data_IF_027084810155
#
_entry.id   IF_027084810155
#
_cell.length_a   1.000
_cell.length_b   1.000
_cell.length_c   1.000
_cell.angle_alpha   90.00
_cell.angle_beta   90.00
_cell.angle_gamma   90.00
#
_symmetry.space_group_name_H-M   'P 1'
#
loop_
_entity.id
_entity.type
_entity.pdbx_description
1 polymer ?
#
# COMPACT_ATOMS: atom_id res chain seq x y z
N UNK A 1 -24.09 -58.04 13.85
CA UNK A 1 -24.40 -56.74 12.66
C UNK A 1 -23.11 -55.76 13.49
N UNK A 2 -22.43 -55.33 12.24
CA UNK A 2 -21.16 -55.07 12.43
C UNK A 2 -21.56 -53.27 12.01
N UNK A 3 -21.72 -52.40 12.99
CA UNK A 3 -21.34 -51.00 12.57
C UNK A 3 -20.54 -50.93 12.00
N UNK A 4 -20.48 -50.11 10.80
CA UNK A 4 -19.66 -49.61 10.00
C UNK A 4 -19.47 -48.41 10.59
N UNK A 5 -18.50 -47.65 10.89
CA UNK A 5 -17.68 -46.43 11.60
C UNK A 5 -17.74 -45.63 10.18
N UNK A 6 -18.44 -44.97 9.53
CA UNK A 6 -18.59 -44.26 8.21
C UNK A 6 -17.58 -42.90 8.92
N UNK A 7 -16.31 -42.52 8.80
CA UNK A 7 -15.51 -42.17 9.05
C UNK A 7 -15.74 -41.18 7.50
N UNK A 8 -16.41 -39.38 7.46
CA UNK A 8 -16.86 -38.61 7.30
C UNK A 8 -15.17 -38.40 6.89
N UNK A 9 -14.65 -38.69 5.78
CA UNK A 9 -13.66 -37.50 4.87
C UNK A 9 -14.09 -36.36 5.55
N UNK A 10 -13.71 -35.30 5.97
CA UNK A 10 -14.41 -33.86 6.20
C UNK A 10 -13.54 -33.03 4.68
N UNK A 11 -14.19 -32.86 3.48
CA UNK A 11 -13.51 -32.62 2.58
C UNK A 11 -12.50 -30.88 3.18
N UNK A 12 -11.24 -30.76 2.95
CA UNK A 12 -10.70 -29.79 2.97
C UNK A 12 -11.31 -28.15 2.54
N UNK A 13 -11.04 -27.59 3.48
CA UNK A 13 -11.52 -26.05 2.89
C UNK A 13 -10.67 -25.32 2.25
N UNK A 14 -11.21 -24.68 0.92
CA UNK A 14 -10.58 -24.33 -0.62
C UNK A 14 -9.23 -23.20 0.51
N UNK A 15 -9.73 -22.45 1.75
CA UNK A 15 -8.79 -22.10 2.35
C UNK A 15 -7.77 -22.66 2.77
N UNK A 16 -7.88 -23.70 3.44
CA UNK A 16 -7.21 -24.71 3.88
C UNK A 16 -6.16 -25.02 2.88
N UNK A 17 -6.74 -25.69 2.23
CA UNK A 17 -5.74 -26.14 0.99
C UNK A 17 -4.47 -25.06 0.59
N UNK A 18 -5.46 -23.81 0.20
CA UNK A 18 -4.46 -22.88 -0.48
C UNK A 18 -3.49 -22.11 0.91
N UNK A 19 -3.83 -22.07 2.48
CA UNK A 19 -2.48 -21.89 2.60
C UNK A 19 -1.61 -23.24 3.21
N UNK A 20 -2.03 -24.74 2.86
CA UNK A 20 -1.45 -25.47 3.10
C UNK A 20 -1.29 -25.92 4.83
N UNK A 21 -2.71 -25.50 5.18
CA UNK A 21 -2.72 -25.91 6.79
C UNK A 21 -3.96 -26.50 7.01
N UNK A 22 -3.68 -27.56 8.10
CA UNK A 22 -5.28 -27.87 8.32
C UNK A 22 -6.56 -27.12 8.80
N UNK A 23 -7.78 -27.86 8.32
CA UNK A 23 -8.88 -26.69 8.27
C UNK A 23 -9.68 -26.09 9.60
N UNK A 24 -9.11 -26.37 10.90
CA UNK A 24 -9.33 -25.89 12.00
C UNK A 24 -8.33 -24.21 12.40
N UNK A 25 -7.08 -24.49 11.93
CA UNK A 25 -6.55 -22.81 11.28
C UNK A 25 -6.92 -22.37 10.30
N UNK A 26 -7.62 -22.57 8.92
CA UNK A 26 -7.81 -22.17 8.15
C UNK A 26 -9.19 -21.57 8.97
N UNK A 27 -10.01 -22.19 9.44
CA UNK A 27 -11.28 -21.77 10.36
C UNK A 27 -10.77 -20.48 11.17
N UNK A 28 -9.84 -21.05 12.17
CA UNK A 28 -9.27 -19.43 13.15
C UNK A 28 -9.25 -18.54 12.13
N UNK A 29 -8.10 -18.56 11.42
CA UNK A 29 -7.96 -17.30 10.88
C UNK A 29 -8.94 -16.59 10.01
N UNK A 30 -10.27 -16.95 9.43
CA UNK A 30 -11.08 -16.56 8.82
C UNK A 30 -12.52 -16.26 9.86
N UNK A 31 -12.48 -16.82 10.99
CA UNK A 31 -13.99 -16.22 11.54
C UNK A 31 -13.59 -15.39 12.89
N UNK A 32 -12.32 -15.63 13.69
CA UNK A 32 -11.46 -15.19 14.58
C UNK A 32 -10.48 -13.88 14.21
N UNK A 33 -9.65 -13.96 13.60
CA UNK A 33 -8.24 -13.09 12.86
C UNK A 33 -8.90 -12.24 12.42
N UNK A 34 -9.01 -12.62 10.80
CA UNK A 34 -10.18 -11.56 9.74
C UNK A 34 -11.34 -11.87 9.41
N UNK A 35 -12.09 -11.56 10.45
CA UNK A 35 -13.84 -12.09 10.20
C UNK A 35 -14.24 -11.60 9.25
N UNK A 36 -14.87 -12.09 8.05
CA UNK A 36 -15.70 -11.18 6.74
C UNK A 36 -14.32 -11.25 5.73
N UNK A 37 -13.16 -11.19 6.13
CA UNK A 37 -12.44 -11.42 4.68
C UNK A 37 -12.23 -12.17 3.25
N UNK A 38 -12.28 -11.82 2.03
CA UNK A 38 -11.73 -12.88 1.41
C UNK A 38 -10.30 -14.30 1.30
N UNK A 39 -10.88 -15.07 1.16
CA UNK A 39 -10.04 -16.24 1.56
C UNK A 39 -8.65 -15.98 0.61
N UNK A 40 -8.59 -15.03 -0.38
CA UNK A 40 -7.67 -14.29 -1.21
C UNK A 40 -7.01 -13.59 0.06
N UNK A 41 -7.41 -13.00 0.19
CA UNK A 41 -6.74 -11.73 1.42
C UNK A 41 -6.57 -11.69 2.37
N UNK A 42 -7.03 -13.11 3.15
CA UNK A 42 -6.43 -13.81 4.21
C UNK A 42 -5.14 -14.27 3.57
N UNK A 43 -5.04 -15.38 2.24
CA UNK A 43 -3.80 -15.65 1.97
C UNK A 43 -2.58 -14.70 2.10
N UNK A 44 -2.85 -13.72 1.10
CA UNK A 44 -2.30 -12.16 0.92
C UNK A 44 -1.84 -11.93 2.79
N UNK A 45 -2.58 -11.79 3.56
CA UNK A 45 -2.17 -11.94 5.08
C UNK A 45 -1.34 -12.80 5.45
N UNK A 46 -1.21 -13.82 5.29
CA UNK A 46 -0.60 -14.70 5.57
C UNK A 46 0.56 -15.21 5.04
N UNK A 47 0.48 -15.05 3.58
CA UNK A 47 2.28 -14.81 3.06
C UNK A 47 2.84 -13.43 3.43
N UNK A 48 2.46 -12.21 3.56
CA UNK A 48 2.97 -11.29 4.52
C UNK A 48 3.55 -11.76 6.19
N UNK A 49 2.95 -12.06 6.31
CA UNK A 49 3.17 -12.82 8.09
C UNK A 49 4.25 -14.03 7.65
N UNK A 50 4.29 -14.83 6.77
CA UNK A 50 5.63 -15.53 6.79
C UNK A 50 6.86 -14.88 6.04
N UNK A 51 6.80 -13.92 4.94
CA UNK A 51 7.70 -12.99 4.68
C UNK A 51 8.46 -12.23 5.67
N UNK A 52 7.52 -11.98 6.64
CA UNK A 52 8.26 -10.98 7.60
C UNK A 52 8.84 -12.15 9.07
N UNK A 53 8.73 -13.34 9.08
CA UNK A 53 8.31 -14.52 10.33
C UNK A 53 7.67 -13.86 11.23
N UNK A 54 6.17 -13.31 11.12
CA UNK A 54 5.41 -13.15 11.91
C UNK A 54 4.42 -13.98 12.62
N UNK A 55 3.76 -14.02 14.03
CA UNK A 55 2.50 -14.61 14.14
C UNK A 55 1.51 -14.62 13.45
N UNK A 56 0.80 -15.34 12.24
CA UNK A 56 -0.34 -14.28 12.15
C UNK A 56 -1.80 -14.58 12.86
N UNK A 57 -1.84 -15.38 14.26
CA UNK A 57 -2.31 -15.31 15.07
C UNK A 57 -2.23 -14.42 16.23
N UNK A 58 -1.64 -13.83 16.20
CA UNK A 58 -1.13 -12.37 16.81
C UNK A 58 -1.70 -11.00 16.68
N UNK A 59 -2.29 -11.44 15.06
CA UNK A 59 -2.53 -10.13 14.86
C UNK A 59 -2.00 -9.17 14.17
N UNK A 60 -0.75 -9.09 13.29
CA UNK A 60 0.32 -8.40 13.39
C UNK A 60 -0.22 -7.19 12.26
N UNK A 61 -0.98 -7.52 11.35
CA UNK A 61 -1.97 -6.39 10.40
C UNK A 61 -3.01 -6.87 10.03
N UNK A 62 -3.87 -5.52 9.48
CA UNK A 62 -4.86 -5.84 9.05
C UNK A 62 -5.36 -6.24 7.70
N UNK A 63 -6.11 -6.22 7.50
CA UNK A 63 -6.96 -5.91 6.15
C UNK A 63 -8.03 -5.42 6.27
N UNK A 64 -7.41 -3.92 5.10
CA UNK A 64 -8.24 -2.88 5.19
C UNK A 64 -8.70 -2.56 3.11
N UNK A 65 -9.93 -2.59 3.05
CA UNK A 65 -10.61 -2.61 2.30
C UNK A 65 -10.58 -0.82 1.35
N UNK A 66 -9.59 -0.36 0.66
CA UNK A 66 -9.04 0.79 -0.04
C UNK A 66 -9.63 1.14 -1.08
N UNK A 67 -9.47 2.17 -1.97
CA UNK A 67 -9.86 2.90 -3.15
C UNK A 67 -8.31 3.08 -3.49
N UNK A 68 -8.44 2.17 -4.13
CA UNK A 68 -6.62 2.56 -5.06
C UNK A 68 -6.96 3.03 -6.01
N UNK A 69 -5.52 3.65 -7.00
CA UNK A 69 -5.54 3.86 -8.67
C UNK A 69 -5.27 3.03 -9.25
N UNK A 70 -5.79 2.39 -10.72
CA UNK A 70 -5.63 1.68 -11.25
C UNK A 70 -4.31 1.97 -11.86
N UNK A 71 -3.52 0.91 -11.88
CA UNK A 71 -2.27 1.32 -12.40
C UNK A 71 -2.75 1.46 -14.23
N UNK A 72 -1.57 2.82 -14.56
CA UNK A 72 -1.67 3.21 -15.84
C UNK A 72 -3.06 3.84 -16.48
N UNK A 73 -3.87 4.76 -15.27
CA UNK A 73 -5.04 5.48 -15.57
C UNK A 73 -4.69 6.03 -14.64
N UNK A 74 -5.18 7.70 -14.53
CA UNK A 74 -4.99 8.78 -13.63
C UNK A 74 -6.38 8.98 -13.23
N UNK A 75 -7.45 8.57 -13.95
CA UNK A 75 -8.90 9.15 -12.91
C UNK A 75 -10.17 7.68 -12.48
N UNK A 76 -9.15 6.34 -12.87
CA UNK A 76 -10.04 4.48 -12.57
C UNK A 76 -9.28 4.61 -11.19
N UNK A 77 -9.96 4.26 -10.07
CA UNK A 77 -10.05 3.85 -8.58
C UNK A 77 -11.28 2.66 -8.81
N UNK A 78 -10.41 1.30 -7.89
CA UNK A 78 -10.80 0.41 -7.44
C UNK A 78 -11.30 -0.14 -5.82
N UNK A 79 -11.57 -0.84 -5.33
CA UNK A 79 -11.69 -1.12 -4.20
C UNK A 79 -10.90 -2.28 -4.13
N UNK A 80 -9.83 -2.29 -3.36
CA UNK A 80 -8.88 -3.61 -3.48
C UNK A 80 -8.63 -3.68 -1.60
N UNK A 81 -8.59 -5.06 -0.88
CA UNK A 81 -7.96 -5.18 -0.03
C UNK A 81 -6.41 -4.95 0.48
N UNK A 82 -5.93 -4.17 1.24
CA UNK A 82 -5.01 -3.83 1.41
C UNK A 82 -4.06 -4.36 2.72
N UNK A 83 -3.55 -5.13 3.15
CA UNK A 83 -2.64 -5.46 3.99
C UNK A 83 -1.62 -4.39 4.42
N UNK A 84 -2.05 -4.18 5.78
CA UNK A 84 -1.61 -2.87 6.48
C UNK A 84 -1.13 -3.49 7.71
N UNK A 85 -0.16 -3.32 7.94
CA UNK A 85 1.05 -3.57 9.57
C UNK A 85 0.23 -2.50 10.87
N UNK A 86 -0.31 -3.05 11.57
CA UNK A 86 -0.29 -3.23 13.06
C UNK A 86 0.65 -1.96 13.52
N UNK A 87 0.29 -1.40 14.77
CA UNK A 87 1.55 -0.68 15.54
C UNK A 87 2.45 -2.02 16.22
N UNK A 88 1.74 -2.81 16.66
CA UNK A 88 2.31 -4.43 17.19
C UNK A 88 3.46 -5.00 16.01
N UNK A 89 3.36 -4.71 15.28
CA UNK A 89 4.10 -5.21 14.20
C UNK A 89 5.53 -4.24 14.20
N UNK A 90 5.25 -3.14 13.70
CA UNK A 90 6.34 -1.85 13.75
C UNK A 90 6.97 -2.19 14.82
N UNK A 91 6.10 -2.53 16.39
CA UNK A 91 7.04 -2.48 17.57
C UNK A 91 8.18 -3.70 17.42
N UNK A 92 7.71 -4.69 16.58
CA UNK A 92 8.14 -6.51 16.77
C UNK A 92 9.75 -6.07 15.79
N UNK A 93 9.17 -5.46 14.87
CA UNK A 93 10.45 -4.94 13.33
C UNK A 93 11.25 -3.74 14.42
N UNK A 94 11.30 -2.94 15.26
CA UNK A 94 12.31 -2.36 15.84
C UNK A 94 12.74 -3.05 17.01
N UNK A 95 12.31 -3.78 17.78
CA UNK A 95 12.87 -4.95 18.45
C UNK A 95 13.45 -6.04 18.06
N UNK A 96 13.63 -6.17 16.96
CA UNK A 96 14.30 -7.28 16.11
C UNK A 96 15.84 -6.51 15.53
N UNK A 97 15.85 -5.36 15.39
CA UNK A 97 17.09 -5.03 15.11
C UNK A 97 17.92 -4.66 16.33
N UNK A 98 17.60 -5.08 17.27
CA UNK A 98 18.29 -4.72 18.49
C UNK A 98 19.06 -3.26 18.95
N UNK A 99 18.27 -2.92 18.65
CA UNK A 99 19.25 -0.88 18.22
C UNK A 99 17.72 0.13 18.84
N UNK A 100 16.79 -0.70 19.32
CA UNK A 100 15.53 0.11 20.13
C UNK A 100 15.90 -0.03 21.49
N UNK A 101 16.15 1.20 21.97
CA UNK A 101 16.40 1.86 23.39
C UNK A 101 15.19 2.02 24.38
N UNK A 102 13.89 1.77 23.72
CA UNK A 102 12.60 2.18 24.46
C UNK A 102 12.30 3.34 24.30
N UNK A 103 11.12 4.03 24.66
CA UNK A 103 10.46 5.42 24.28
C UNK A 103 10.43 5.85 25.26
N UNK A 104 9.87 7.30 25.22
CA UNK A 104 9.19 8.27 26.64
C UNK A 104 7.84 7.67 26.99
N UNK A 105 7.26 8.22 28.15
CA UNK A 105 5.81 8.57 28.30
C UNK A 105 4.86 8.94 27.32
N UNK A 106 3.75 9.14 26.76
CA UNK A 106 3.03 10.06 25.54
C UNK A 106 2.74 11.10 26.80
N UNK A 107 3.73 12.32 25.77
CA UNK A 107 2.77 13.75 26.59
C UNK A 107 2.05 14.23 25.49
N UNK A 108 0.89 14.90 26.21
CA UNK A 108 -0.34 15.53 25.74
C UNK A 108 -0.66 16.52 26.15
N UNK A 109 -1.34 17.29 24.77
CA UNK A 109 -1.39 19.08 24.87
C UNK A 109 -2.15 19.23 25.47
N UNK A 110 -2.93 20.31 25.51
CA UNK A 110 -4.06 20.78 26.49
C UNK A 110 -5.32 20.42 25.69
N UNK A 111 -6.32 20.04 26.41
CA UNK A 111 -7.51 19.28 26.00
C UNK A 111 -8.10 20.73 24.66
N UNK A 112 -8.67 20.41 24.18
CA UNK A 112 -9.20 21.68 23.02
C UNK A 112 -10.47 20.95 22.61
N UNK A 113 -11.84 22.50 22.50
CA UNK A 113 -13.18 21.46 22.21
C UNK A 113 -12.98 21.64 20.67
N UNK A 114 -13.13 20.36 19.54
CA UNK A 114 -12.73 20.46 18.37
C UNK A 114 -14.70 20.07 17.81
N UNK A 115 -14.87 20.90 16.35
CA UNK A 115 -16.04 20.31 16.17
C UNK A 115 -15.69 19.31 14.88
N UNK A 116 -16.18 18.06 14.57
CA UNK A 116 -15.91 16.73 13.83
C UNK A 116 -17.30 16.92 13.33
N UNK A 117 -18.02 17.12 12.31
CA UNK A 117 -19.15 16.56 11.45
C UNK A 117 -20.08 17.33 12.56
N UNK A 118 -21.48 16.48 12.79
CA UNK A 118 -22.31 17.55 13.41
C UNK A 118 -21.89 17.70 15.43
N UNK A 119 -20.76 16.89 15.91
CA UNK A 119 -20.95 16.77 17.09
C UNK A 119 -19.55 17.86 17.28
N UNK A 120 -19.51 18.61 18.39
CA UNK A 120 -18.36 18.66 19.27
C UNK A 120 -17.49 17.75 20.28
N UNK A 121 -16.27 17.39 19.85
CA UNK A 121 -15.10 16.57 20.74
C UNK A 121 -14.34 17.32 22.02
N UNK A 122 -14.07 16.97 23.09
CA UNK A 122 -13.05 17.11 23.92
C UNK A 122 -12.30 16.40 23.27
N UNK A 123 -10.94 16.86 23.20
CA UNK A 123 -10.19 15.95 22.64
C UNK A 123 -8.16 17.03 22.70
N UNK A 124 -7.31 15.92 22.80
CA UNK A 124 -5.97 16.26 23.59
C UNK A 124 -5.40 17.08 21.81
N UNK A 125 -4.81 18.52 21.98
CA UNK A 125 -4.25 18.84 20.75
C UNK A 125 -3.67 18.30 19.94
N UNK A 126 -2.82 17.81 21.05
CA UNK A 126 -1.48 16.82 20.78
C UNK A 126 -0.96 16.19 21.22
N UNK A 127 0.09 14.95 20.80
CA UNK A 127 0.65 13.93 21.48
C UNK A 127 2.04 13.98 20.99
N UNK A 128 2.88 13.75 21.69
CA UNK A 128 4.20 13.70 21.64
C UNK A 128 5.09 12.70 22.34
N UNK A 129 5.90 11.75 21.13
CA UNK A 129 6.13 10.25 21.73
C UNK A 129 7.83 10.72 21.34
N UNK A 130 8.97 10.09 22.23
CA UNK A 130 9.93 9.96 21.67
C UNK A 130 10.33 8.43 21.46
N UNK A 131 10.94 7.84 20.54
CA UNK A 131 11.68 6.91 20.56
C UNK A 131 13.34 7.09 20.68
N UNK A 132 13.89 6.04 21.29
CA UNK A 132 15.30 5.82 21.34
C UNK A 132 15.88 4.87 20.59
N UNK A 133 16.93 5.11 19.93
CA UNK A 133 17.44 4.13 18.91
C UNK A 133 19.25 4.01 19.65
N UNK A 134 20.02 3.32 19.88
CA UNK A 134 21.74 2.98 19.59
C UNK A 134 22.23 3.07 18.44
N UNK A 135 22.56 3.96 18.43
CA UNK A 135 23.69 4.44 17.49
C UNK A 135 25.27 4.74 17.93
N UNK A 136 26.20 4.13 17.44
CA UNK A 136 27.47 4.16 17.62
C UNK A 136 27.82 3.75 19.14
N UNK A 137 27.20 3.27 19.77
CA UNK A 137 26.99 3.19 21.13
C UNK A 137 26.15 4.57 21.92
N UNK A 138 25.59 4.94 21.65
CA UNK A 138 24.95 6.53 22.35
C UNK A 138 22.99 6.02 22.14
N UNK A 139 22.54 6.43 22.90
CA UNK A 139 21.21 6.69 23.01
C UNK A 139 20.41 8.03 22.23
N UNK A 140 20.10 7.78 20.91
CA UNK A 140 19.75 8.89 20.39
C UNK A 140 18.09 8.78 20.35
N UNK A 141 17.83 10.23 20.24
CA UNK A 141 16.56 10.39 20.35
C UNK A 141 15.40 10.80 19.73
N UNK A 142 14.77 10.07 18.99
CA UNK A 142 13.69 10.13 17.72
C UNK A 142 12.60 11.19 17.90
N UNK A 143 12.03 12.34 18.26
CA UNK A 143 11.05 12.42 18.67
C UNK A 143 9.88 12.86 17.48
N UNK A 144 8.55 12.77 17.62
CA UNK A 144 7.90 12.73 16.68
C UNK A 144 5.96 13.85 17.92
N UNK A 145 5.71 14.64 16.94
CA UNK A 145 4.33 14.75 17.51
C UNK A 145 3.36 15.03 16.16
N UNK A 146 2.25 14.69 16.62
CA UNK A 146 1.11 14.51 15.92
C UNK A 146 -0.13 15.12 16.34
N UNK A 147 -0.82 16.21 15.61
CA UNK A 147 -2.21 16.78 16.04
C UNK A 147 -3.50 16.19 15.75
N UNK A 148 -4.10 16.05 16.64
CA UNK A 148 -5.13 15.24 16.97
C UNK A 148 -6.22 16.34 15.40
N UNK A 149 -6.18 16.80 15.04
CA UNK A 149 -6.86 17.21 13.79
C UNK A 149 -6.65 16.52 12.28
N UNK A 150 -5.16 16.68 12.57
CA UNK A 150 -4.59 15.38 10.94
C UNK A 150 -4.52 14.35 11.09
N UNK A 151 -4.72 13.47 12.19
CA UNK A 151 -4.48 12.00 12.35
C UNK A 151 -5.53 11.37 12.67
N UNK A 152 -6.94 12.23 13.14
CA UNK A 152 -7.99 11.53 13.57
C UNK A 152 -8.66 10.62 12.31
N UNK A 153 -9.75 9.67 12.58
CA UNK A 153 -10.18 8.84 11.48
C UNK A 153 -12.09 8.98 11.57
N UNK A 154 -12.24 9.53 10.43
CA UNK A 154 -14.30 9.98 10.88
C UNK A 154 -14.63 8.35 9.53
N UNK A 155 -15.88 8.69 9.79
CA UNK A 155 -17.24 7.84 9.11
C UNK A 155 -17.69 8.44 8.29
N UNK A 156 -17.92 7.93 7.01
CA UNK A 156 -19.14 8.57 6.19
C UNK A 156 -19.42 9.58 6.51
N UNK A 157 -20.35 9.81 7.26
CA UNK A 157 -21.18 11.19 7.73
C UNK A 157 -19.85 12.13 8.72
N UNK A 158 -18.54 12.10 8.04
CA UNK A 158 -17.97 13.01 8.77
C UNK A 158 -17.56 12.86 10.57
N UNK A 159 -18.66 12.30 11.04
CA UNK A 159 -18.43 11.95 12.56
C UNK A 159 -16.84 10.98 13.01
N UNK A 160 -16.40 11.24 14.28
CA UNK A 160 -15.38 10.36 14.29
C UNK A 160 -15.93 9.04 14.21
N UNK A 161 -14.99 8.21 14.07
CA UNK A 161 -15.03 6.77 13.85
C UNK A 161 -15.53 6.20 15.82
N UNK A 162 -15.67 5.04 15.53
CA UNK A 162 -16.30 4.47 16.81
C UNK A 162 -14.71 4.31 17.83
N UNK A 163 -13.65 3.97 17.34
CA UNK A 163 -12.28 3.51 18.02
C UNK A 163 -12.10 5.47 18.54
N UNK A 164 -11.81 6.15 17.38
CA UNK A 164 -11.42 7.27 18.00
C UNK A 164 -12.68 8.50 18.78
N UNK A 165 -13.72 7.98 18.95
CA UNK A 165 -14.75 8.62 20.07
C UNK A 165 -14.24 8.02 21.50
N UNK A 166 -14.24 6.13 21.30
CA UNK A 166 -13.96 5.62 22.33
C UNK A 166 -12.31 6.15 23.20
N UNK A 167 -11.53 6.33 22.57
CA UNK A 167 -9.92 6.48 22.59
C UNK A 167 -9.24 7.11 22.03
N UNK A 168 -9.49 8.27 22.43
CA UNK A 168 -9.23 9.30 21.82
C UNK A 168 -7.64 9.56 21.99
N UNK A 169 -6.78 9.94 23.19
CA UNK A 169 -6.01 9.33 23.61
C UNK A 169 -5.17 8.49 22.83
N UNK A 170 -5.54 7.04 23.51
CA UNK A 170 -5.10 5.61 22.73
C UNK A 170 -4.53 5.77 21.24
N UNK A 171 -5.48 6.08 20.74
CA UNK A 171 -5.72 6.62 19.39
C UNK A 171 -4.38 7.14 18.55
N UNK A 172 -4.25 8.61 19.13
CA UNK A 172 -3.71 9.44 18.88
C UNK A 172 -1.82 9.06 19.63
N UNK A 173 -2.04 8.62 20.37
CA UNK A 173 -0.55 7.82 21.05
C UNK A 173 -0.06 6.86 19.61
N UNK A 174 -1.17 5.82 19.09
CA UNK A 174 -0.01 4.98 18.39
C UNK A 174 0.39 5.67 16.70
N UNK A 175 -0.62 6.57 16.56
CA UNK A 175 0.06 7.13 15.76
C UNK A 175 1.07 8.06 15.79
N UNK A 176 1.35 9.00 16.71
CA UNK A 176 2.70 9.32 16.83
C UNK A 176 3.83 8.54 17.34
N UNK A 177 3.28 7.09 17.60
CA UNK A 177 4.27 6.14 18.12
C UNK A 177 4.88 5.45 17.07
N UNK A 178 4.39 5.10 16.13
CA UNK A 178 4.46 4.55 14.33
C UNK A 178 5.29 5.68 13.73
N UNK A 179 5.30 7.51 13.96
CA UNK A 179 5.71 7.99 13.32
C UNK A 179 6.95 8.43 14.09
N UNK A 180 7.32 8.05 15.16
CA UNK A 180 8.53 8.28 15.83
C UNK A 180 9.35 6.69 15.73
N UNK A 181 8.99 5.74 15.42
CA UNK A 181 9.17 4.39 14.58
C UNK A 181 10.18 4.47 13.76
N UNK A 182 9.07 5.18 12.98
CA UNK A 182 9.42 5.17 11.39
C UNK A 182 10.86 6.30 10.89
N UNK A 183 10.80 7.36 12.20
CA UNK A 183 12.29 8.47 11.77
C UNK A 183 13.31 7.51 12.63
N UNK A 184 12.91 6.59 13.23
CA UNK A 184 14.16 6.26 14.49
C UNK A 184 14.62 5.08 13.66
N UNK A 185 13.46 4.22 12.94
CA UNK A 185 13.72 2.53 11.68
C UNK A 185 13.36 2.73 10.47
N UNK A 186 14.07 3.81 9.60
CA UNK A 186 13.63 4.36 8.23
C UNK A 186 13.89 2.83 7.23
N UNK A 187 14.87 2.17 7.64
CA UNK A 187 15.08 1.52 6.56
C UNK A 187 14.12 -0.21 7.06
N UNK A 188 13.77 -0.02 8.19
CA UNK A 188 12.80 -1.13 8.30
C UNK A 188 11.10 -0.69 8.32
N UNK A 189 11.00 0.40 8.38
CA UNK A 189 9.70 1.35 8.76
C UNK A 189 9.20 2.38 7.67
N UNK A 190 10.59 2.75 7.16
CA UNK A 190 10.65 4.14 6.80
C UNK A 190 8.85 4.38 5.42
N UNK A 191 8.68 3.11 5.25
CA UNK A 191 7.92 2.86 3.50
C UNK A 191 6.31 2.51 4.11
N UNK A 192 6.01 2.02 6.00
CA UNK A 192 5.00 1.70 6.02
C UNK A 192 4.34 2.94 7.03
N UNK A 193 2.87 2.66 6.47
CA UNK A 193 1.69 3.07 7.17
C UNK A 193 0.98 2.32 8.17
N UNK A 194 0.82 2.28 9.27
CA UNK A 194 0.34 1.08 10.47
C UNK A 194 -1.17 1.40 10.16
N UNK A 195 -1.90 0.85 10.45
CA UNK A 195 -3.53 0.61 10.38
C UNK A 195 -4.05 2.08 11.09
N UNK A 196 -3.09 2.13 12.02
CA UNK A 196 -4.07 2.92 13.19
C UNK A 196 -3.85 4.22 12.43
N UNK A 197 -2.97 4.67 11.44
CA UNK A 197 -3.42 6.37 10.59
C UNK A 197 -4.04 5.99 9.77
N UNK A 198 -4.49 4.54 8.78
CA UNK A 198 -5.20 5.14 7.72
C UNK A 198 -6.73 5.39 7.86
N UNK A 199 -7.30 6.49 7.04
CA UNK A 199 -8.30 6.83 7.19
C UNK A 199 -8.94 6.40 5.85
N UNK A 200 -10.32 5.64 6.19
CA UNK A 200 -11.32 5.68 6.62
C UNK A 200 -11.76 4.23 7.26
N UNK A 201 -12.40 4.56 8.48
CA UNK A 201 -13.47 3.07 8.77
C UNK A 201 -12.88 2.25 9.21
N UNK A 202 -11.08 1.98 10.01
CA UNK A 202 -10.22 1.09 10.07
C UNK A 202 -11.17 -0.23 11.17
N UNK A 203 -12.17 -0.05 11.76
CA UNK A 203 -12.95 -0.43 12.08
C UNK A 203 -14.17 -1.80 11.90
N UNK A 204 -14.16 -1.55 10.52
CA UNK A 204 -15.72 -2.21 9.99
C UNK A 204 -14.72 -2.76 8.88
N UNK A 205 -14.26 -3.80 9.02
CA UNK A 205 -13.87 -4.78 7.84
C UNK A 205 -14.88 -5.24 7.04
N UNK A 206 -15.64 -4.61 6.39
CA UNK A 206 -16.34 -4.95 5.60
C UNK A 206 -15.89 -5.60 4.31
N UNK A 207 -16.18 -6.26 3.75
CA UNK A 207 -15.55 -6.82 2.32
C UNK A 207 -15.84 -6.06 1.66
N UNK A 208 -14.76 -6.03 0.98
CA UNK A 208 -14.81 -4.95 -0.60
C UNK A 208 -15.88 -4.93 -1.62
N UNK A 209 -17.58 -4.28 -0.72
CA UNK A 209 -18.31 -4.49 -1.82
C UNK A 209 -18.24 -3.21 -2.62
N UNK A 210 -18.31 -3.00 -3.99
CA UNK A 210 -17.95 -1.93 -5.43
C UNK A 210 -18.33 -1.29 -4.64
N UNK A 211 -18.15 0.34 -3.82
CA UNK A 211 -19.59 1.00 -3.73
C UNK A 211 -20.01 1.81 -5.23
N UNK A 212 -20.97 1.98 -5.37
CA UNK A 212 -21.39 3.26 -6.30
C UNK A 212 -21.34 4.53 -5.81
N UNK A 213 -20.26 4.65 -5.88
CA UNK A 213 -19.69 6.22 -5.35
C UNK A 213 -19.35 6.98 -6.19
N UNK A 214 -20.04 8.08 -6.90
CA UNK A 214 -19.29 9.11 -7.27
C UNK A 214 -17.97 9.87 -7.14
N UNK A 215 -16.94 9.54 -8.14
CA UNK A 215 -15.65 10.06 -7.67
C UNK A 215 -15.93 11.89 -7.14
N UNK A 216 -15.18 11.74 -5.91
CA UNK A 216 -15.40 13.09 -4.67
C UNK A 216 -13.95 14.02 -5.57
N UNK A 217 -14.33 15.04 -6.35
CA UNK A 217 -13.45 15.52 -7.13
C UNK A 217 -13.00 16.94 -5.78
N UNK A 218 -11.88 16.77 -5.26
CA UNK A 218 -11.12 17.66 -3.92
C UNK A 218 -11.16 19.20 -4.38
N UNK A 219 -11.31 19.29 -6.01
CA UNK A 219 -10.83 20.63 -6.18
C UNK A 219 -12.10 21.71 -6.36
N UNK A 220 -13.67 20.95 -5.73
CA UNK A 220 -14.77 21.54 -6.46
C UNK A 220 -15.59 22.14 -7.61
N UNK A 221 -14.86 21.81 -9.09
CA UNK A 221 -15.56 22.98 -9.57
C UNK A 221 -16.53 21.42 -10.66
N UNK A 222 -17.63 21.93 -10.58
CA UNK A 222 -18.33 21.07 -11.41
C UNK A 222 -18.27 20.84 -12.93
N UNK A 223 -17.98 19.84 -13.56
CA UNK A 223 -18.00 19.58 -14.92
C UNK A 223 -18.85 20.50 -15.59
N UNK A 224 -18.56 21.31 -16.65
CA UNK A 224 -20.09 21.69 -17.84
C UNK A 224 -20.12 20.53 -18.81
N UNK A 225 -21.33 20.31 -19.14
CA UNK A 225 -21.99 19.16 -19.81
C UNK A 225 -21.52 19.58 -21.07
N UNK A 226 -20.53 18.18 -22.08
CA UNK A 226 -20.24 18.64 -22.85
C UNK A 226 -21.48 17.07 -24.08
N UNK A 227 -21.54 17.46 -25.04
CA UNK A 227 -22.63 16.83 -25.80
C UNK A 227 -22.55 15.41 -26.00
N UNK A 228 -23.20 14.72 -25.67
CA UNK A 228 -23.67 13.23 -25.78
C UNK A 228 -23.04 12.70 -27.03
N UNK A 229 -21.98 11.80 -27.57
CA UNK A 229 -21.64 10.98 -28.14
C UNK A 229 -22.22 9.60 -28.46
N UNK A 230 -22.74 9.22 -29.06
CA UNK A 230 -23.77 7.58 -28.63
C UNK A 230 -22.59 6.22 -28.14
N UNK A 231 -23.54 5.96 -27.40
CA UNK A 231 -22.99 4.53 -26.99
C UNK A 231 -22.62 3.59 -28.07
N UNK A 232 -21.58 3.37 -28.38
CA UNK A 232 -21.30 1.34 -28.77
C UNK A 232 -20.15 1.27 -28.79
N UNK A 233 -19.75 -0.38 -28.06
CA UNK A 233 -18.76 -0.83 -28.04
C UNK A 233 -17.65 -0.78 -27.12
N UNK A 234 -17.83 -1.79 -25.68
CA UNK A 234 -16.33 -2.60 -25.55
C UNK A 234 -15.03 -2.95 -25.78
N UNK A 235 -14.04 -2.36 -26.00
CA UNK A 235 -13.14 -2.87 -26.08
C UNK A 235 -12.78 -4.40 -25.27
N UNK A 236 -12.61 -5.21 -25.84
CA UNK A 236 -11.95 -6.77 -24.84
C UNK A 236 -10.87 -6.44 -23.70
N UNK A 237 -10.95 -6.55 -22.86
CA UNK A 237 -9.78 -6.28 -21.78
C UNK A 237 -8.09 -7.69 -22.44
N UNK A 238 -7.41 -7.09 -23.06
CA UNK A 238 -6.07 -7.57 -23.13
C UNK A 238 -5.55 -8.05 -22.24
N UNK A 239 -5.54 -9.14 -22.17
CA UNK A 239 -4.36 -9.68 -20.53
C UNK A 239 -3.25 -9.82 -21.38
N UNK A 240 -2.07 -8.81 -20.50
CA UNK A 240 -0.49 -8.26 -20.95
C UNK A 240 0.22 -9.64 -21.07
N UNK A 241 0.53 -10.17 -22.26
CA UNK A 241 1.29 -11.14 -23.16
C UNK A 241 2.42 -11.04 -22.47
N UNK A 242 3.37 -12.30 -22.44
CA UNK A 242 4.79 -12.19 -22.14
C UNK A 242 5.28 -11.53 -23.23
N UNK A 243 4.84 -11.14 -24.41
CA UNK A 243 5.90 -10.46 -25.50
C UNK A 243 5.60 -8.82 -25.11
N UNK A 244 4.39 -8.45 -24.68
CA UNK A 244 3.98 -7.34 -24.13
C UNK A 244 4.74 -6.72 -23.18
N UNK A 245 5.36 -7.67 -22.15
CA UNK A 245 6.01 -7.54 -21.33
C UNK A 245 7.55 -7.14 -21.48
N UNK A 246 8.25 -7.64 -22.51
CA UNK A 246 9.24 -7.77 -23.13
C UNK A 246 9.52 -6.27 -23.88
N UNK A 247 8.19 -5.88 -24.43
CA UNK A 247 7.94 -4.71 -25.17
C UNK A 247 8.34 -3.27 -24.34
N UNK A 248 7.28 -3.30 -23.13
CA UNK A 248 7.45 -2.94 -21.96
C UNK A 248 9.06 -1.86 -21.16
N UNK A 249 9.44 -3.30 -20.97
CA UNK A 249 11.10 -3.41 -20.64
C UNK A 249 11.61 -2.73 -21.86
N UNK A 250 11.80 -2.91 -22.80
CA UNK A 250 12.64 -2.11 -23.88
C UNK A 250 12.52 -1.34 -24.02
N UNK A 251 11.20 -0.41 -24.03
CA UNK A 251 10.58 0.96 -24.12
C UNK A 251 11.59 1.64 -22.76
N UNK A 252 11.05 0.83 -21.10
CA UNK A 252 11.64 1.63 -20.33
C UNK A 252 13.53 1.74 -20.26
N UNK A 253 13.90 0.42 -20.75
CA UNK A 253 15.47 0.66 -21.19
C UNK A 253 16.33 1.85 -22.13
N UNK A 254 15.54 2.06 -23.42
CA UNK A 254 15.81 2.86 -24.27
C UNK A 254 15.43 4.83 -23.63
N UNK A 255 14.32 4.51 -22.51
CA UNK A 255 14.46 5.95 -22.04
C UNK A 255 15.66 6.16 -20.61
N UNK A 256 15.80 4.92 -19.83
CA UNK A 256 17.31 5.35 -19.11
C UNK A 256 18.60 4.80 -20.27
N UNK A 257 19.00 5.03 -21.02
CA UNK A 257 19.76 4.99 -21.90
C UNK A 257 20.25 6.57 -22.64
N UNK A 258 18.76 6.83 -23.30
CA UNK A 258 18.45 8.20 -23.44
C UNK A 258 18.73 9.69 -22.45
N UNK A 259 18.83 9.12 -21.04
CA UNK A 259 18.64 9.82 -20.41
C UNK A 259 20.05 9.96 -19.53
N UNK A 260 20.90 8.82 -19.80
CA UNK A 260 22.43 8.80 -19.58
C UNK A 260 22.88 9.40 -20.68
N UNK A 261 22.50 9.14 -22.00
CA UNK A 261 23.24 10.18 -23.23
C UNK A 261 22.68 11.43 -23.31
N UNK A 262 21.89 12.13 -22.21
CA UNK A 262 21.48 13.54 -22.36
C UNK A 262 20.48 13.90 -23.52
N UNK A 263 19.96 13.02 -24.11
CA UNK A 263 19.23 13.16 -25.26
C UNK A 263 17.97 14.36 -25.19
N UNK A 264 18.08 14.95 -26.17
CA UNK A 264 16.77 16.33 -26.23
C UNK A 264 16.11 15.98 -26.91
N UNK A 265 14.90 17.05 -26.58
CA UNK A 265 13.75 16.83 -27.29
C UNK A 265 13.58 17.07 -28.68
N UNK A 266 14.28 17.78 -29.15
CA UNK A 266 14.94 18.17 -30.53
C UNK A 266 15.50 16.64 -31.37
N UNK A 267 15.97 15.57 -30.75
CA UNK A 267 16.90 14.56 -30.73
C UNK A 267 15.73 13.17 -30.87
N UNK A 268 14.45 13.09 -30.18
CA UNK A 268 13.57 12.95 -29.69
C UNK A 268 12.90 12.86 -31.23
N UNK A 269 12.24 14.44 -31.39
CA UNK A 269 11.48 14.53 -32.64
C UNK A 269 12.20 14.23 -34.08
N UNK A 270 13.45 14.18 -34.12
CA UNK A 270 14.03 13.90 -35.41
C UNK A 270 13.70 11.84 -35.53
N UNK A 271 14.06 11.25 -34.44
CA UNK A 271 13.93 9.63 -34.24
C UNK A 271 12.17 9.78 -34.80
N UNK A 272 11.25 10.33 -34.18
CA UNK A 272 9.45 10.49 -34.19
C UNK A 272 9.20 10.63 -35.75
N UNK A 273 10.08 11.72 -35.91
CA UNK A 273 10.06 12.01 -37.63
C UNK A 273 10.09 10.81 -38.72
N UNK A 274 11.80 10.51 -38.52
CA UNK A 274 12.53 8.69 -38.95
C UNK A 274 11.33 7.62 -38.94
N UNK A 275 10.91 7.50 -38.01
CA UNK A 275 10.23 6.01 -38.15
C UNK A 275 8.67 6.44 -38.67
N UNK A 276 7.96 7.45 -38.42
CA UNK A 276 6.55 7.71 -38.57
C UNK A 276 5.98 7.82 -37.54
N UNK A 277 6.23 7.68 -36.37
CA UNK A 277 5.52 7.32 -35.01
C UNK A 277 5.03 8.82 -33.85
N UNK A 278 4.79 9.08 -33.46
CA UNK A 278 4.49 10.08 -32.21
C UNK A 278 4.73 9.90 -31.04
N UNK A 279 5.02 8.36 -30.76
CA UNK A 279 5.24 8.01 -29.45
C UNK A 279 6.59 6.83 -29.19
N UNK A 280 6.89 6.43 -28.41
CA UNK A 280 7.82 5.02 -28.22
C UNK A 280 6.99 3.73 -28.18
N UNK A 281 5.77 4.09 -27.79
CA UNK A 281 4.36 2.94 -27.74
C UNK A 281 3.88 2.72 -28.72
N UNK A 282 3.98 4.46 -29.83
CA UNK A 282 3.67 3.82 -31.13
C UNK A 282 4.21 2.85 -32.10
N UNK A 283 5.91 2.82 -31.82
CA UNK A 283 6.96 2.12 -32.93
C UNK A 283 6.92 0.81 -32.88
N UNK A 284 6.61 -0.19 -33.98
CA UNK A 284 6.96 -1.29 -34.05
C UNK A 284 8.07 -1.81 -33.19
N UNK A 285 8.17 -3.02 -32.59
CA UNK A 285 9.38 -3.78 -31.51
C UNK A 285 10.40 -3.74 -32.85
N UNK A 286 10.71 -4.34 -34.08
CA UNK A 286 11.88 -3.92 -34.81
C UNK A 286 12.26 -2.51 -34.79
N UNK A 287 11.55 -0.98 -34.65
CA UNK A 287 11.88 -0.10 -34.68
C UNK A 287 12.59 0.03 -33.08
N UNK A 288 12.05 -0.41 -31.77
CA UNK A 288 12.81 -0.22 -30.86
C UNK A 288 13.83 -1.24 -30.66
N UNK A 289 14.14 -1.86 -30.96
CA UNK A 289 15.13 -2.95 -30.53
C UNK A 289 16.49 -2.03 -32.05
N UNK A 290 16.01 -1.45 -32.42
CA UNK A 290 16.77 -0.27 -33.68
C UNK A 290 17.42 0.71 -32.73
N UNK A 291 16.60 1.42 -32.40
CA UNK A 291 17.02 2.40 -31.32
C UNK A 291 18.07 1.93 -30.28
N UNK A 292 17.78 0.71 -29.52
CA UNK A 292 17.60 0.27 -28.31
C UNK A 292 19.34 0.21 -28.70
N UNK A 293 19.79 -0.66 -30.00
CA UNK A 293 21.32 -1.12 -30.41
C UNK A 293 21.75 0.16 -30.68
N UNK A 294 20.76 1.38 -30.97
CA UNK A 294 22.09 2.70 -31.40
C UNK A 294 22.25 3.22 -30.14
N UNK A 295 21.43 3.32 -29.33
CA UNK A 295 21.76 4.08 -28.09
C UNK A 295 23.03 3.29 -27.70
N UNK A 296 22.89 1.75 -26.92
CA UNK A 296 23.81 0.95 -26.41
C UNK A 296 25.17 1.40 -27.00
N UNK A 297 25.65 1.55 -28.65
CA UNK A 297 26.70 1.96 -29.02
C UNK A 297 27.05 3.36 -29.17
N UNK A 298 26.23 4.18 -28.63
CA UNK A 298 26.74 5.88 -28.28
C UNK A 298 27.35 5.87 -27.02
N UNK A 299 26.89 4.65 -26.04
CA UNK A 299 27.45 4.66 -24.80
C UNK A 299 28.96 4.66 -24.51
N UNK A 300 29.89 4.96 -23.98
CA UNK A 300 30.65 5.05 -23.32
C UNK A 300 31.69 4.12 -23.11
N UNK A 301 32.74 3.12 -22.78
CA UNK A 301 33.11 2.29 -22.77
C UNK A 301 33.04 1.84 -21.14
N UNK A 302 33.55 3.19 -20.72
CA UNK A 302 33.96 3.43 -19.14
C UNK A 302 32.18 3.07 -18.21
N UNK A 303 31.78 3.50 -19.13
CA UNK A 303 30.09 2.99 -18.08
C UNK A 303 29.56 1.59 -18.52
N UNK A 304 29.92 0.75 -19.11
CA UNK A 304 29.27 -0.31 -19.51
C UNK A 304 30.13 -1.35 -18.24
N UNK A 305 30.75 -1.45 -17.70
CA UNK A 305 31.13 -1.98 -16.76
C UNK A 305 30.61 -2.52 -15.41
N UNK A 306 29.72 -1.52 -14.63
CA UNK A 306 28.80 -1.56 -13.70
C UNK A 306 27.55 -2.55 -13.94
N UNK A 307 27.43 -3.45 -14.74
CA UNK A 307 26.73 -4.48 -15.41
C UNK A 307 27.09 -5.61 -14.51
N UNK A 308 28.03 -6.29 -14.39
CA UNK A 308 28.56 -7.43 -14.18
C UNK A 308 29.42 -7.87 -12.94
N UNK A 309 28.67 -7.55 -11.86
CA UNK A 309 29.39 -8.08 -10.24
C UNK A 309 27.90 -9.05 -9.85
N UNK A 310 27.30 -9.91 -9.18
CA UNK A 310 26.48 -10.80 -8.84
C UNK A 310 25.34 -10.76 -8.83
#
# INVERSE_FOLDING_TARGET
>A
MTQKTQIQLKQETELAKMLNVDDSFASALKNSIFPGAKDESIRFAWDYCKARGLDVMKKPCHIVGMSVSVPGSFDKKEWRDVIMPGIAEARTTAMRTGKYMGQSEPEFGPMVELKIGSKKHEVPEWCKITVYRLENGEKVPYPHIEYFEEAYADKKNGDLNSMWTKRKRGQLAKCVEAGALRKAFPEELGGEIVAEEANPNFSEMKPATPAEDEPINPFGEKPKELPEVSKNANPPKKSITPEDYKRIKMIEEIGELAHKLNKTAEDWKKVFVHYGAESLEAMKDIELRSILAKLKKEMPEELNLEGSIV
#
